data_IF_918403553171
#
_entry.id   IF_918403553171
#
_cell.length_a   1.000
_cell.length_b   1.000
_cell.length_c   1.000
_cell.angle_alpha   90.00
_cell.angle_beta   90.00
_cell.angle_gamma   90.00
#
_symmetry.space_group_name_H-M   'P 1'
#
loop_
_entity.id
_entity.type
_entity.pdbx_description
1 polymer ?
#
# COMPACT_ATOMS: atom_id res chain seq x y z
N UNK A 1 2.48 9.99 -4.06
CA UNK A 1 2.03 9.76 -3.22
C UNK A 1 2.40 9.36 -2.01
N UNK A 2 2.44 9.65 -0.97
CA UNK A 2 2.53 9.45 0.36
C UNK A 2 1.73 8.62 1.35
N UNK A 3 1.88 7.10 1.39
CA UNK A 3 1.01 6.63 2.35
C UNK A 3 1.50 6.22 4.03
N UNK A 4 1.27 7.25 4.79
CA UNK A 4 1.65 7.46 6.07
C UNK A 4 0.96 6.25 7.49
N UNK A 5 -0.65 6.15 7.19
CA UNK A 5 -0.92 5.16 8.02
C UNK A 5 -2.58 4.65 7.30
N UNK A 6 -2.59 3.00 7.82
CA UNK A 6 -3.59 2.18 7.68
C UNK A 6 -4.16 2.12 8.71
N UNK A 7 -5.59 2.77 8.92
CA UNK A 7 -6.25 1.69 10.32
C UNK A 7 -7.14 0.77 9.67
N UNK A 8 -7.55 0.01 10.47
CA UNK A 8 -8.85 -0.91 10.46
C UNK A 8 -9.21 -0.94 12.53
N UNK A 9 -10.74 -0.71 12.44
CA UNK A 9 -11.10 -0.65 13.47
C UNK A 9 -11.13 -2.07 14.13
N UNK A 10 -11.05 -2.50 15.82
CA UNK A 10 -10.36 -4.07 15.99
C UNK A 10 -11.73 -4.89 15.86
N UNK A 11 -12.99 -4.79 15.53
CA UNK A 11 -13.85 -5.44 15.22
C UNK A 11 -13.95 -5.74 13.73
N UNK A 12 -13.32 -5.17 13.09
CA UNK A 12 -12.93 -5.62 11.61
C UNK A 12 -11.93 -6.23 11.25
N UNK A 13 -11.09 -6.22 11.81
CA UNK A 13 -9.62 -6.75 12.05
C UNK A 13 -9.56 -7.85 11.22
N UNK A 14 -8.62 -8.48 11.08
CA UNK A 14 -8.35 -9.87 10.27
C UNK A 14 -9.50 -10.52 9.19
N UNK A 15 -10.14 -9.63 8.72
CA UNK A 15 -11.10 -9.93 7.69
C UNK A 15 -10.66 -8.87 6.06
N UNK A 16 -9.58 -8.90 6.24
CA UNK A 16 -8.74 -8.56 4.84
C UNK A 16 -8.75 -6.92 4.70
N UNK A 17 -9.98 -5.87 5.17
CA UNK A 17 -9.75 -4.67 4.98
C UNK A 17 -8.24 -3.78 4.69
N UNK A 18 -7.34 -4.57 5.38
CA UNK A 18 -6.50 -3.50 5.47
C UNK A 18 -5.61 -3.65 4.00
N UNK A 19 -5.43 -5.02 3.56
CA UNK A 19 -5.77 -5.29 1.69
C UNK A 19 -6.19 -4.79 1.00
N UNK A 20 -7.62 -4.71 1.12
CA UNK A 20 -8.41 -3.98 0.39
C UNK A 20 -7.95 -2.54 0.45
N UNK A 21 -7.82 -1.35 1.13
CA UNK A 21 -7.22 -0.51 0.95
C UNK A 21 -6.13 -0.17 0.13
N UNK A 22 -5.12 -1.10 0.56
CA UNK A 22 -3.84 -0.32 -0.09
C UNK A 22 -4.07 -1.30 -1.63
N UNK A 23 -5.05 -2.34 -2.08
CA UNK A 23 -5.00 -2.85 -3.33
C UNK A 23 -5.66 -1.33 -4.27
N UNK A 24 -6.85 -0.88 -3.99
CA UNK A 24 -7.82 0.36 -3.91
C UNK A 24 -6.64 1.85 -4.65
N UNK A 25 -5.30 1.88 -3.12
CA UNK A 25 -4.96 2.84 -3.11
C UNK A 25 -3.85 2.54 -4.26
N UNK A 26 -3.17 1.36 -4.81
CA UNK A 26 -2.51 1.14 -5.70
C UNK A 26 -3.03 1.15 -7.26
N UNK A 27 -4.09 0.55 -7.75
CA UNK A 27 -4.62 0.52 -8.54
C UNK A 27 -5.07 2.54 -9.00
N UNK A 28 -5.43 2.76 -7.65
CA UNK A 28 -5.84 4.47 -8.55
C UNK A 28 -4.07 5.31 -8.39
N UNK A 29 -3.15 4.93 -7.69
CA UNK A 29 -1.79 5.31 -8.10
C UNK A 29 -1.26 4.70 -9.72
N UNK A 30 -2.14 3.56 -10.27
CA UNK A 30 -1.68 3.48 -11.12
C UNK A 30 -2.29 3.70 -12.59
N UNK A 31 -3.59 4.64 -12.35
CA UNK A 31 -4.70 5.05 -13.17
C UNK A 31 -4.50 6.71 -13.14
N UNK A 32 -4.36 6.95 -11.79
CA UNK A 32 -3.05 8.45 -12.14
C UNK A 32 -2.32 8.85 -12.39
N UNK A 33 -1.35 7.94 -12.86
CA UNK A 33 0.53 7.52 -12.93
C UNK A 33 1.21 7.94 -12.15
N UNK A 34 0.59 8.02 -10.71
CA UNK A 34 1.45 8.15 -9.48
C UNK A 34 2.30 7.13 -8.80
N UNK A 35 3.49 7.61 -8.64
CA UNK A 35 4.40 6.72 -7.49
C UNK A 35 4.10 7.11 -6.14
N UNK A 36 4.30 5.36 -5.54
CA UNK A 36 4.23 5.45 -4.18
C UNK A 36 5.00 5.33 -2.71
N UNK A 37 5.22 6.16 -2.31
CA UNK A 37 6.22 6.08 -1.00
C UNK A 37 4.96 5.41 0.07
N UNK A 38 5.78 4.06 0.55
CA UNK A 38 4.86 3.55 1.66
C UNK A 38 5.59 3.56 3.38
N UNK A 39 5.32 4.82 3.60
CA UNK A 39 5.99 5.25 5.08
C UNK A 39 5.20 4.55 6.12
N UNK A 40 4.39 4.01 5.89
CA UNK A 40 3.73 3.08 6.59
C UNK A 40 3.82 1.75 7.20
N UNK A 41 4.16 1.12 8.38
CA UNK A 41 4.52 -0.49 7.64
C UNK A 41 3.91 -1.29 7.17
N UNK A 42 2.11 -1.24 7.68
CA UNK A 42 1.27 -2.47 6.79
C UNK A 42 1.60 -1.98 4.73
N UNK A 43 2.00 -1.12 4.57
CA UNK A 43 1.82 -0.64 3.57
C UNK A 43 3.16 -1.14 3.05
N UNK A 44 4.56 -0.96 3.57
CA UNK A 44 5.47 -1.06 3.32
C UNK A 44 5.36 -3.16 3.07
N UNK A 45 5.01 -3.42 4.11
CA UNK A 45 4.27 -5.10 4.06
C UNK A 45 3.50 -5.44 2.84
N UNK A 46 2.75 -4.97 2.38
CA UNK A 46 1.83 -4.92 1.55
C UNK A 46 2.61 -4.94 0.35
N UNK A 47 3.10 -3.83 -0.18
CA UNK A 47 4.39 -3.52 -1.29
C UNK A 47 5.28 -4.77 -1.45
N UNK A 48 5.76 -5.30 -0.25
CA UNK A 48 6.59 -6.98 -0.33
C UNK A 48 6.50 -7.81 -0.85
N UNK A 49 5.37 -8.01 0.18
CA UNK A 49 4.81 -9.10 0.27
C UNK A 49 3.51 -9.87 -0.43
N UNK A 50 2.61 -8.55 -0.81
CA UNK A 50 1.33 -9.11 -1.46
C UNK A 50 1.29 -8.40 -2.96
N UNK A 51 1.64 -7.20 -3.18
CA UNK A 51 1.56 -6.72 -4.36
C UNK A 51 1.98 -7.35 -5.70
N UNK A 52 1.31 -7.22 -6.64
CA UNK A 52 1.99 -7.90 -7.91
C UNK A 52 3.00 -6.95 -8.77
N UNK A 53 3.85 -7.77 -9.21
CA UNK A 53 5.33 -7.25 -10.15
C UNK A 53 4.93 -5.61 -10.46
N UNK A 54 3.60 -5.37 -11.45
CA UNK A 54 3.41 -4.04 -11.79
C UNK A 54 2.93 -3.37 -10.72
N UNK A 55 2.18 -3.36 -9.77
CA UNK A 55 2.23 -2.55 -8.19
C UNK A 55 3.52 -2.28 -7.81
N UNK A 56 4.56 -3.38 -7.96
CA UNK A 56 5.75 -2.78 -6.96
C UNK A 56 6.90 -1.84 -7.93
N UNK A 57 6.21 -1.68 -9.12
CA UNK A 57 7.24 -0.59 -9.70
C UNK A 57 6.75 0.44 -9.79
N UNK A 58 5.38 0.89 -8.67
CA UNK A 58 5.16 1.98 -8.61
C UNK A 58 5.74 2.27 -7.30
N UNK A 59 6.02 1.49 -6.89
CA UNK A 59 7.31 1.92 -5.37
C UNK A 59 8.19 2.67 -5.38
N UNK A 60 8.11 3.48 -4.94
CA UNK A 60 10.08 4.18 -4.96
C UNK A 60 10.62 3.66 -4.11
N UNK A 61 11.74 2.80 -4.43
CA UNK A 61 12.42 2.03 -3.68
C UNK A 61 13.48 2.34 -2.73
N UNK A 62 13.52 3.98 -2.53
CA UNK A 62 14.48 4.79 -1.59
C UNK A 62 13.73 5.42 -0.65
N UNK A 63 12.88 4.96 0.47
CA UNK A 63 13.25 5.15 1.27
C UNK A 63 13.54 4.25 2.66
N UNK A 64 14.58 4.19 3.16
CA UNK A 64 14.91 4.00 4.58
C UNK A 64 14.19 4.23 5.70
N UNK A 65 13.32 3.60 6.49
CA UNK A 65 12.93 4.38 7.27
C UNK A 65 13.40 2.71 8.59
#
# INVERSE_FOLDING_TARGET
>A
MELRHTEVPPDLRRKGFARQLCKEVFKFAKEENLKIVPTCSFCHRYANEWATPEERELVVKNIHC
#
